data_IF_642924120436
#
_entry.id   IF_642924120436
#
_cell.length_a   1.000
_cell.length_b   1.000
_cell.length_c   1.000
_cell.angle_alpha   90.00
_cell.angle_beta   90.00
_cell.angle_gamma   90.00
#
_symmetry.space_group_name_H-M   'P 1'
#
loop_
_entity.id
_entity.type
_entity.pdbx_description
1 polymer ?
#
# COMPACT_ATOMS: atom_id res chain seq x y z
N UNK A 1 22.36 -63.28 11.28
CA UNK A 1 21.29 -62.82 9.33
C UNK A 1 19.84 -62.10 10.15
N UNK A 2 19.54 -61.61 11.45
CA UNK A 2 18.05 -61.34 11.42
C UNK A 2 18.18 -59.64 11.53
N UNK A 3 18.70 -59.43 12.26
CA UNK A 3 19.60 -58.12 11.99
C UNK A 3 19.61 -56.81 11.23
N UNK A 4 20.42 -57.72 9.93
CA UNK A 4 20.96 -57.24 8.85
C UNK A 4 19.74 -56.95 8.11
N UNK A 5 18.44 -57.98 8.48
CA UNK A 5 17.18 -57.66 7.74
C UNK A 5 16.44 -56.85 8.14
N UNK A 6 16.36 -57.19 9.53
CA UNK A 6 15.73 -55.62 9.93
C UNK A 6 15.98 -54.40 9.91
N UNK A 7 17.39 -54.26 9.75
CA UNK A 7 17.98 -52.83 9.50
C UNK A 7 17.46 -52.16 7.70
N UNK A 8 17.79 -53.26 7.54
CA UNK A 8 17.29 -52.62 5.90
C UNK A 8 15.88 -52.62 5.42
N UNK A 9 14.88 -53.43 6.38
CA UNK A 9 13.57 -52.85 6.15
C UNK A 9 13.25 -51.39 7.11
N UNK A 10 13.80 -51.12 8.34
CA UNK A 10 13.78 -49.85 8.58
C UNK A 10 14.36 -48.86 7.50
N UNK A 11 15.31 -49.06 6.93
CA UNK A 11 15.39 -47.98 5.98
C UNK A 11 14.71 -47.90 5.17
N UNK A 12 14.49 -48.96 4.33
CA UNK A 12 12.85 -48.63 3.58
C UNK A 12 11.84 -48.19 3.73
N UNK A 13 11.41 -48.55 5.16
CA UNK A 13 9.96 -47.70 5.59
C UNK A 13 10.38 -45.89 5.55
N UNK A 14 11.74 -45.72 6.05
CA UNK A 14 12.51 -44.20 6.32
C UNK A 14 12.30 -43.97 5.33
N UNK A 15 12.80 -44.51 4.09
CA UNK A 15 12.56 -43.89 2.87
C UNK A 15 11.44 -43.77 2.09
N UNK A 16 10.42 -44.57 2.84
CA UNK A 16 9.21 -44.12 1.70
C UNK A 16 8.45 -43.15 2.45
N UNK A 17 8.48 -42.90 4.01
CA UNK A 17 8.06 -41.71 4.44
C UNK A 17 8.66 -40.58 4.09
N UNK A 18 10.14 -40.15 4.39
CA UNK A 18 10.46 -39.43 3.32
C UNK A 18 10.47 -39.17 2.46
N UNK A 19 10.16 -39.69 1.11
CA UNK A 19 9.57 -39.73 -0.15
C UNK A 19 8.15 -39.28 0.08
N UNK A 20 7.57 -39.98 1.03
CA UNK A 20 5.95 -39.26 0.84
C UNK A 20 5.60 -37.65 1.34
N UNK A 21 6.61 -37.86 2.15
CA UNK A 21 7.19 -36.24 2.99
C UNK A 21 7.46 -34.91 2.03
N UNK A 22 8.54 -35.84 1.27
CA UNK A 22 9.27 -34.56 -0.22
C UNK A 22 7.61 -34.42 -1.14
N UNK A 23 6.71 -35.84 -1.36
CA UNK A 23 5.73 -35.37 -2.54
C UNK A 23 4.67 -34.75 -1.91
N UNK A 24 4.58 -34.51 -0.17
CA UNK A 24 3.56 -33.52 0.28
C UNK A 24 4.47 -32.17 0.52
N UNK A 25 5.25 -32.11 0.35
CA UNK A 25 6.15 -30.76 0.52
C UNK A 25 6.06 -30.20 -1.35
N UNK A 26 6.01 -30.88 -2.09
CA UNK A 26 6.43 -30.57 -3.94
C UNK A 26 5.02 -30.76 -4.41
N UNK A 27 3.74 -31.07 -3.68
CA UNK A 27 2.48 -30.66 -4.08
C UNK A 27 1.96 -29.31 -3.68
N UNK A 28 2.18 -28.46 -4.64
CA UNK A 28 1.38 -27.22 -4.77
C UNK A 28 -0.30 -27.41 -3.95
N UNK A 29 -0.89 -26.89 -2.67
CA UNK A 29 -2.03 -26.99 -2.65
C UNK A 29 -2.85 -26.69 -3.91
N UNK A 30 -3.52 -27.46 -4.73
CA UNK A 30 -3.90 -27.51 -6.06
C UNK A 30 -5.29 -27.83 -5.41
N UNK A 31 -6.13 -27.12 -4.54
CA UNK A 31 -7.41 -26.70 -4.83
C UNK A 31 -7.80 -25.31 -4.15
N UNK A 32 -7.56 -24.33 -4.99
CA UNK A 32 -8.16 -23.16 -5.39
C UNK A 32 -7.71 -22.02 -6.04
N UNK A 33 -7.21 -22.61 -7.01
CA UNK A 33 -7.05 -21.32 -8.38
C UNK A 33 -8.02 -22.00 -8.99
N UNK A 34 -9.31 -20.63 -9.07
CA UNK A 34 -10.25 -20.61 -10.10
C UNK A 34 -9.23 -18.96 -10.56
N UNK A 35 -9.28 -19.21 -12.01
CA UNK A 35 -8.83 -18.16 -12.94
C UNK A 35 -9.93 -16.79 -12.77
N UNK A 36 -9.09 -15.86 -11.33
CA UNK A 36 -10.14 -14.70 -11.85
C UNK A 36 -9.03 -13.75 -12.08
N UNK A 37 -8.83 -13.08 -13.12
CA UNK A 37 -8.20 -11.81 -13.78
C UNK A 37 -8.52 -10.95 -12.63
N UNK A 38 -7.84 -10.06 -11.52
CA UNK A 38 -7.75 -8.73 -10.60
C UNK A 38 -8.40 -9.37 -9.53
N UNK A 39 -7.19 -9.08 -9.23
CA UNK A 39 -6.75 -9.24 -7.56
C UNK A 39 -8.24 -9.29 -6.76
N UNK A 40 -8.86 -10.64 -6.58
CA UNK A 40 -9.74 -11.12 -5.40
C UNK A 40 -9.71 -10.07 -4.11
N UNK A 41 -10.81 -9.78 -3.44
CA UNK A 41 -10.85 -9.36 -2.77
C UNK A 41 -9.97 -9.82 -1.31
N UNK A 42 -8.67 -9.24 -0.71
CA UNK A 42 -8.29 -9.60 0.37
C UNK A 42 -8.57 -9.35 1.86
N UNK A 43 -9.66 -8.79 2.00
CA UNK A 43 -11.00 -8.91 3.02
C UNK A 43 -11.23 -10.52 3.71
N UNK A 44 -11.01 -11.61 2.91
CA UNK A 44 -11.23 -12.54 3.16
C UNK A 44 -9.99 -13.08 4.14
N UNK A 45 -9.02 -12.88 3.58
CA UNK A 45 -7.70 -13.33 4.30
C UNK A 45 -7.64 -13.45 6.10
N UNK A 46 -8.00 -11.66 6.15
CA UNK A 46 -7.15 -11.87 7.73
C UNK A 46 -8.73 -11.84 8.22
N UNK A 47 -10.09 -11.72 8.09
CA UNK A 47 -10.91 -11.88 8.79
C UNK A 47 -11.60 -13.30 8.90
N UNK A 48 -11.38 -14.71 7.91
CA UNK A 48 -11.52 -15.67 7.75
C UNK A 48 -10.22 -16.65 8.81
N UNK A 49 -9.12 -15.96 8.81
CA UNK A 49 -8.07 -16.02 10.01
C UNK A 49 -8.66 -15.73 11.35
N UNK A 50 -8.73 -14.62 11.38
CA UNK A 50 -9.35 -14.65 12.66
C UNK A 50 -10.48 -15.19 12.95
N UNK A 51 -11.09 -15.83 12.40
CA UNK A 51 -12.56 -16.82 12.61
C UNK A 51 -11.72 -18.14 13.40
N UNK A 52 -10.69 -18.63 13.17
CA UNK A 52 -10.02 -19.79 13.99
C UNK A 52 -10.20 -19.43 15.37
N UNK A 53 -10.70 -19.64 16.52
CA UNK A 53 -10.41 -19.93 17.26
C UNK A 53 -9.63 -19.52 18.61
N UNK A 54 -8.56 -19.90 17.97
CA UNK A 54 -7.43 -19.78 18.28
C UNK A 54 -6.88 -18.56 18.54
N UNK A 55 -7.44 -17.53 17.22
CA UNK A 55 -6.61 -16.25 16.88
C UNK A 55 -7.48 -15.39 17.64
N UNK A 56 -8.79 -15.67 17.90
CA UNK A 56 -10.00 -14.91 18.35
C UNK A 56 -9.69 -15.05 20.03
N UNK A 57 -8.98 -15.98 20.67
CA UNK A 57 -8.17 -15.98 21.81
C UNK A 57 -7.45 -14.93 21.90
N UNK A 58 -6.60 -15.26 21.49
CA UNK A 58 -5.24 -14.39 21.42
C UNK A 58 -5.38 -12.60 20.94
N UNK A 59 -6.13 -12.70 20.68
CA UNK A 59 -7.16 -11.09 20.59
C UNK A 59 -7.56 -10.56 21.43
N UNK A 60 -8.28 -11.48 22.50
CA UNK A 60 -8.91 -11.14 22.84
C UNK A 60 -8.10 -10.90 24.68
N UNK A 61 -7.16 -11.96 24.55
CA UNK A 61 -5.77 -11.67 25.56
C UNK A 61 -4.79 -10.43 25.47
N UNK A 62 -4.85 -10.18 23.85
CA UNK A 62 -3.75 -9.03 23.63
C UNK A 62 -4.90 -7.61 24.11
N UNK A 63 -6.11 -7.85 24.33
CA UNK A 63 -7.36 -6.57 24.27
C UNK A 63 -6.96 -6.35 26.25
N UNK A 64 -7.27 -7.14 26.51
CA UNK A 64 -7.26 -7.63 28.30
C UNK A 64 -5.73 -6.92 28.98
N UNK A 65 -4.61 -7.58 28.09
CA UNK A 65 -4.15 -6.91 28.52
C UNK A 65 -3.24 -5.38 28.10
N UNK A 66 -4.18 -5.04 26.73
CA UNK A 66 -3.58 -3.68 27.13
C UNK A 66 -5.02 -2.91 28.01
N UNK A 67 -5.97 -3.06 28.38
CA UNK A 67 -6.74 -2.83 28.86
C UNK A 67 -6.41 -2.65 30.54
N UNK A 68 -5.60 -3.52 30.94
CA UNK A 68 -5.36 -3.96 32.30
C UNK A 68 -3.87 -2.62 32.28
N UNK A 69 -2.93 -2.62 31.67
CA UNK A 69 -2.12 -1.90 30.95
C UNK A 69 -2.63 -0.58 31.29
N UNK A 70 -3.68 -0.03 30.36
CA UNK A 70 -3.96 1.19 30.72
C UNK A 70 -4.84 1.53 31.95
N UNK A 71 -5.30 0.80 32.35
CA UNK A 71 -6.08 0.76 33.70
C UNK A 71 -5.09 1.28 34.97
N UNK A 72 -4.01 0.13 35.18
CA UNK A 72 -2.57 0.30 35.96
C UNK A 72 -2.18 1.53 35.67
N UNK A 73 -1.72 1.99 34.29
CA UNK A 73 -1.53 3.36 33.95
C UNK A 73 -1.89 4.51 35.01
N UNK A 74 -3.58 4.30 34.71
CA UNK A 74 -4.53 5.27 35.18
C UNK A 74 -4.65 5.20 37.09
N UNK A 75 -4.40 4.48 37.22
CA UNK A 75 -4.79 3.60 38.74
C UNK A 75 -3.12 4.39 39.17
N UNK A 76 -2.08 4.22 38.55
CA UNK A 76 -0.71 4.48 39.19
C UNK A 76 -0.56 6.29 39.00
N UNK A 77 -1.09 6.46 38.05
CA UNK A 77 -1.35 8.33 37.88
C UNK A 77 -2.38 9.08 38.56
N UNK A 78 -3.65 8.02 39.02
CA UNK A 78 -4.49 8.94 40.07
C UNK A 78 -3.71 8.84 41.40
N UNK A 79 -2.80 7.54 41.81
CA UNK A 79 -2.69 7.94 42.96
C UNK A 79 -1.26 8.69 43.59
N UNK A 80 -0.41 9.07 42.45
CA UNK A 80 0.55 9.66 42.46
C UNK A 80 0.30 11.13 42.06
N UNK A 81 -0.66 11.58 41.26
CA UNK A 81 -1.08 13.38 41.54
C UNK A 81 -2.34 13.64 42.10
N UNK A 82 -2.75 12.51 42.52
CA UNK A 82 -4.36 12.77 43.35
C UNK A 82 -5.51 13.10 42.05
N UNK A 83 -5.08 13.73 40.94
CA UNK A 83 -6.53 13.84 40.05
C UNK A 83 -6.11 13.04 38.81
N UNK A 84 -7.16 12.82 37.88
CA UNK A 84 -6.73 12.42 36.27
C UNK A 84 -6.66 13.02 35.39
N UNK A 85 -5.51 13.55 35.72
CA UNK A 85 -4.80 14.43 34.29
C UNK A 85 -3.55 13.50 33.57
N UNK A 86 -4.24 13.05 32.82
CA UNK A 86 -3.90 12.28 31.25
C UNK A 86 -2.83 13.37 30.53
N UNK A 87 -1.66 12.96 30.85
CA UNK A 87 -0.69 13.77 30.18
C UNK A 87 -0.20 12.99 29.12
N UNK A 88 -1.09 13.96 28.17
CA UNK A 88 -0.85 13.54 26.82
C UNK A 88 0.45 14.62 26.04
N UNK A 89 0.54 15.33 26.57
CA UNK A 89 2.03 15.98 26.45
C UNK A 89 2.79 15.53 25.78
N UNK A 90 3.01 14.12 26.14
CA UNK A 90 3.90 13.67 25.10
C UNK A 90 3.34 13.47 23.74
N UNK A 91 2.68 12.74 23.90
CA UNK A 91 1.72 12.25 22.22
C UNK A 91 1.57 13.80 21.46
N UNK A 92 1.26 14.92 21.83
CA UNK A 92 1.18 16.21 21.31
C UNK A 92 2.56 16.84 21.03
N UNK A 93 3.59 16.38 22.12
CA UNK A 93 5.08 16.79 21.29
C UNK A 93 5.32 15.76 20.29
N UNK A 94 5.13 14.49 20.19
CA UNK A 94 5.67 13.69 19.20
C UNK A 94 4.47 14.09 18.14
N UNK A 95 3.58 14.43 17.78
CA UNK A 95 2.70 14.89 16.93
C UNK A 95 2.64 16.62 16.25
N UNK A 96 3.39 17.00 17.31
CA UNK A 96 3.63 18.92 17.18
C UNK A 96 3.44 19.03 16.02
N UNK A 97 3.04 20.23 15.59
CA UNK A 97 3.18 21.19 14.30
C UNK A 97 2.14 20.50 13.54
N UNK A 98 1.28 20.34 13.99
CA UNK A 98 0.64 19.48 12.97
C UNK A 98 -0.28 20.68 11.82
N UNK A 99 -0.13 21.84 11.98
CA UNK A 99 -0.76 22.93 10.56
C UNK A 99 0.55 22.62 9.66
N UNK A 100 1.68 22.47 9.82
CA UNK A 100 2.76 22.53 9.22
C UNK A 100 2.66 20.91 8.10
N UNK A 101 2.55 20.18 9.11
CA UNK A 101 1.99 18.67 8.13
C UNK A 101 0.57 18.71 7.36
N UNK A 102 -0.22 19.33 7.82
CA UNK A 102 -1.95 19.78 6.97
C UNK A 102 -1.55 20.15 5.66
N UNK A 103 -1.01 21.28 5.74
CA UNK A 103 -0.55 22.29 4.65
C UNK A 103 0.60 21.70 3.39
N UNK A 104 1.58 21.14 4.02
CA UNK A 104 2.45 20.00 2.99
C UNK A 104 1.83 18.96 2.95
N UNK A 105 0.83 18.28 3.40
CA UNK A 105 0.22 17.12 2.49
C UNK A 105 -0.91 17.74 1.84
N UNK A 106 -1.56 19.02 2.04
CA UNK A 106 -2.19 19.79 0.75
C UNK A 106 -1.96 20.26 -0.41
N UNK A 107 -0.38 19.89 -0.30
CA UNK A 107 0.89 20.86 -1.34
C UNK A 107 0.71 19.21 -1.74
N UNK A 108 0.92 18.32 -1.49
CA UNK A 108 1.64 16.94 -1.93
C UNK A 108 0.27 16.62 -2.94
N UNK A 109 -0.91 16.18 -2.11
CA UNK A 109 -2.06 15.88 -2.59
C UNK A 109 -2.84 16.85 -3.53
N UNK A 110 -2.76 18.08 -4.07
CA UNK A 110 -2.90 19.12 -5.00
C UNK A 110 -2.06 18.67 -6.22
N UNK A 111 -0.26 18.55 -5.93
CA UNK A 111 0.20 18.00 -6.62
C UNK A 111 -0.04 17.12 -7.45
N UNK A 112 -0.56 15.57 -6.32
CA UNK A 112 -0.67 14.49 -6.99
C UNK A 112 -2.10 14.54 -8.04
N UNK A 113 -2.85 14.75 -7.43
CA UNK A 113 -4.09 15.45 -8.13
C UNK A 113 -4.31 15.66 -9.62
N UNK A 114 -3.73 16.75 -9.72
CA UNK A 114 -3.69 17.69 -11.12
C UNK A 114 -2.42 17.29 -11.83
N UNK A 115 -1.13 17.07 -11.50
CA UNK A 115 -0.15 17.06 -12.24
C UNK A 115 -0.18 16.04 -13.16
N UNK A 116 -0.29 14.60 -12.46
CA UNK A 116 -0.32 13.42 -13.48
C UNK A 116 -1.57 13.61 -14.10
N UNK A 117 -2.74 14.03 -14.00
CA UNK A 117 -3.90 13.50 -14.66
C UNK A 117 -3.44 14.49 -16.01
N UNK A 118 -3.51 15.77 -15.33
CA UNK A 118 -3.07 16.78 -16.82
C UNK A 118 -2.30 16.57 -17.72
N UNK A 119 -1.14 15.80 -17.41
CA UNK A 119 0.01 15.89 -18.17
C UNK A 119 -0.04 14.36 -18.95
N UNK A 120 -0.97 13.44 -18.53
CA UNK A 120 -1.61 12.57 -18.94
C UNK A 120 -2.40 12.43 -20.30
N UNK A 121 -3.33 13.44 -19.84
CA UNK A 121 -4.62 13.88 -20.76
C UNK A 121 -3.80 14.71 -22.20
N UNK A 122 -3.30 15.76 -21.62
CA UNK A 122 -2.34 16.54 -22.94
C UNK A 122 -0.98 15.27 -23.10
N UNK A 123 -0.72 14.60 -22.61
CA UNK A 123 0.09 13.61 -23.60
C UNK A 123 -0.79 12.72 -24.69
N UNK A 124 -1.77 12.29 -23.99
CA UNK A 124 -2.82 11.49 -24.80
C UNK A 124 -3.27 12.16 -26.48
N UNK A 125 -4.04 13.41 -26.18
CA UNK A 125 -3.81 14.62 -27.23
C UNK A 125 -3.37 14.81 -28.22
N UNK A 126 -1.57 14.62 -27.94
CA UNK A 126 -0.56 15.04 -28.40
C UNK A 126 0.23 13.45 -29.17
N UNK A 127 -0.18 12.71 -28.73
CA UNK A 127 0.37 11.21 -28.96
C UNK A 127 -0.20 10.85 -30.37
N UNK A 128 -1.51 11.15 -30.52
CA UNK A 128 -2.21 10.55 -32.10
C UNK A 128 -1.93 11.86 -32.88
N UNK A 129 -1.65 13.19 -32.98
CA UNK A 129 -1.58 13.88 -33.86
C UNK A 129 0.24 14.06 -34.12
N UNK A 130 1.21 13.73 -33.35
CA UNK A 130 2.53 13.67 -33.84
C UNK A 130 2.76 12.64 -34.69
N UNK A 131 3.95 12.43 -35.72
CA UNK A 131 4.65 11.11 -36.14
C UNK A 131 5.44 10.65 -35.44
N UNK A 132 6.18 11.47 -34.70
CA UNK A 132 7.16 11.22 -33.53
C UNK A 132 7.03 10.63 -32.21
N UNK A 133 6.25 9.20 -32.44
CA UNK A 133 5.24 9.06 -31.09
C UNK A 133 6.27 8.87 -29.51
N UNK A 134 7.45 8.22 -30.26
CA UNK A 134 8.48 7.31 -29.21
C UNK A 134 8.93 8.23 -28.30
N UNK A 135 9.95 9.54 -28.98
CA UNK A 135 10.26 10.96 -28.67
C UNK A 135 9.54 11.44 -28.00
N UNK A 136 7.81 11.67 -28.22
CA UNK A 136 7.16 12.50 -27.43
C UNK A 136 6.98 11.68 -26.22
N UNK A 137 6.87 10.90 -25.95
CA UNK A 137 6.63 9.77 -24.87
C UNK A 137 7.73 10.17 -24.24
N UNK A 138 9.01 9.93 -24.41
CA UNK A 138 10.45 9.52 -23.62
C UNK A 138 10.42 11.35 -22.87
N UNK A 139 10.02 12.03 -23.82
CA UNK A 139 10.48 13.53 -23.24
C UNK A 139 9.35 14.07 -22.27
N UNK A 140 7.99 13.64 -22.82
CA UNK A 140 7.10 13.87 -21.54
C UNK A 140 7.40 12.90 -20.22
N UNK A 141 7.21 11.61 -20.38
CA UNK A 141 7.96 11.17 -19.12
C UNK A 141 9.36 11.25 -18.35
N UNK A 142 10.29 11.85 -19.27
CA UNK A 142 11.67 12.66 -18.41
C UNK A 142 10.93 13.90 -17.52
N UNK A 143 10.27 14.89 -18.06
CA UNK A 143 10.07 16.18 -17.68
C UNK A 143 8.71 15.58 -16.78
N UNK A 144 8.06 14.63 -16.53
CA UNK A 144 7.38 14.31 -15.46
C UNK A 144 8.02 13.57 -14.08
N UNK A 145 8.87 13.06 -14.76
CA UNK A 145 9.98 12.18 -13.93
C UNK A 145 10.68 13.39 -12.91
N UNK A 146 11.06 14.46 -13.71
CA UNK A 146 12.21 15.39 -13.48
C UNK A 146 11.36 16.31 -12.11
N UNK A 147 10.26 16.65 -12.17
CA UNK A 147 8.97 17.47 -11.68
C UNK A 147 8.51 16.57 -10.20
N UNK A 148 8.18 15.39 -10.82
CA UNK A 148 7.79 14.46 -9.35
C UNK A 148 9.06 13.89 -8.43
N UNK A 149 10.32 14.23 -8.94
CA UNK A 149 11.46 13.85 -8.04
C UNK A 149 11.71 15.23 -7.51
N UNK A 150 11.49 16.58 -8.12
CA UNK A 150 11.56 17.69 -7.18
C UNK A 150 10.39 18.25 -6.09
N UNK A 151 9.08 17.88 -6.54
CA UNK A 151 7.70 18.25 -5.62
C UNK A 151 7.92 16.72 -4.78
N UNK A 152 7.77 15.86 -5.23
CA UNK A 152 7.15 15.00 -4.33
C UNK A 152 8.78 14.18 -3.95
N UNK A 153 9.88 14.06 -4.01
CA UNK A 153 11.15 14.06 -3.46
C UNK A 153 12.00 14.62 -2.59
N UNK A 154 12.50 16.47 -3.21
CA UNK A 154 13.10 16.91 -1.83
C UNK A 154 12.11 18.30 -1.18
N UNK A 155 10.95 18.32 -2.03
CA UNK A 155 10.17 19.16 -0.98
C UNK A 155 9.60 18.98 0.10
N UNK A 156 9.15 17.25 0.42
CA UNK A 156 8.88 16.76 1.79
C UNK A 156 10.06 16.65 2.90
N UNK A 157 11.13 16.23 2.29
CA UNK A 157 12.24 16.34 3.05
C UNK A 157 12.48 17.83 3.05
N UNK A 158 12.52 18.59 2.74
CA UNK A 158 12.34 20.29 2.69
C UNK A 158 11.90 20.83 4.06
N UNK A 159 10.56 20.58 3.65
CA UNK A 159 9.86 21.21 4.97
C UNK A 159 9.84 20.08 6.24
N UNK A 160 10.35 19.12 6.65
CA UNK A 160 10.92 18.03 7.11
C UNK A 160 11.98 18.58 8.16
N UNK A 161 13.02 18.91 7.30
CA UNK A 161 14.52 19.15 8.09
C UNK A 161 14.09 20.62 8.40
N UNK A 162 14.03 21.85 7.99
CA UNK A 162 13.97 23.19 7.59
C UNK A 162 12.23 23.92 8.91
N UNK A 163 11.21 22.73 9.00
CA UNK A 163 10.72 23.03 10.51
C UNK A 163 10.79 22.63 11.43
N UNK A 164 11.91 21.54 11.27
CA UNK A 164 12.20 20.94 12.47
C UNK A 164 11.12 19.82 13.14
N UNK A 165 10.40 19.39 12.67
CA UNK A 165 8.85 18.49 13.14
C UNK A 165 8.99 17.35 14.17
N UNK A 166 8.79 17.47 14.76
CA UNK A 166 8.79 16.03 15.82
C UNK A 166 8.44 14.90 15.21
N UNK A 167 8.99 13.90 15.59
CA UNK A 167 9.43 12.20 14.86
C UNK A 167 8.03 11.64 14.69
N UNK A 168 6.93 11.83 15.16
CA UNK A 168 6.05 10.93 14.89
C UNK A 168 5.58 12.02 13.26
N UNK A 169 5.15 13.06 13.45
CA UNK A 169 4.71 14.13 12.26
C UNK A 169 5.99 13.96 11.36
N UNK A 170 6.86 13.97 11.09
CA UNK A 170 7.72 13.50 10.42
C UNK A 170 7.82 11.84 9.48
N UNK A 171 7.20 11.14 10.43
CA UNK A 171 6.93 9.78 10.06
C UNK A 171 5.56 9.72 9.10
N UNK A 172 4.25 10.81 9.30
CA UNK A 172 3.60 10.89 8.95
C UNK A 172 3.71 11.20 7.31
N UNK A 173 4.43 12.16 7.76
CA UNK A 173 4.93 13.63 6.09
C UNK A 173 5.71 12.31 5.09
N UNK A 174 6.59 11.77 5.40
CA UNK A 174 6.94 10.87 4.81
C UNK A 174 6.70 9.36 4.19
N UNK A 175 5.69 8.99 5.01
CA UNK A 175 4.16 8.03 4.43
C UNK A 175 3.50 8.34 3.52
N UNK A 176 3.07 9.61 3.88
CA UNK A 176 2.20 10.33 3.01
C UNK A 176 3.10 10.65 1.49
N UNK A 177 4.09 10.84 1.67
CA UNK A 177 5.18 11.19 0.38
C UNK A 177 5.40 10.18 -0.32
N UNK A 178 5.22 8.86 0.05
CA UNK A 178 5.48 7.43 -0.31
C UNK A 178 4.02 6.96 -0.86
N UNK A 179 3.69 6.96 -0.47
CA UNK A 179 1.68 6.58 -0.83
C UNK A 179 1.51 7.54 -2.14
N UNK A 180 1.72 8.94 -1.87
CA UNK A 180 1.69 9.55 -3.21
C UNK A 180 2.57 9.09 -4.29
N UNK A 181 3.76 8.97 -4.36
CA UNK A 181 4.52 8.72 -5.02
C UNK A 181 4.24 7.25 -6.17
N UNK A 182 3.78 6.15 -4.93
CA UNK A 182 3.29 5.20 -5.56
C UNK A 182 2.09 4.98 -6.24
N UNK A 183 0.97 6.29 -6.07
CA UNK A 183 -0.61 6.12 -6.66
C UNK A 183 -0.11 6.90 -7.98
N UNK A 184 0.76 7.85 -7.78
CA UNK A 184 0.86 9.00 -9.39
C UNK A 184 1.65 7.61 -10.43
N UNK A 185 2.54 6.68 -9.81
CA UNK A 185 3.08 5.80 -10.62
C UNK A 185 2.49 4.71 -10.97
N UNK A 186 1.84 3.95 -10.32
CA UNK A 186 0.85 3.46 -10.55
C UNK A 186 -0.74 3.56 -11.90
N UNK A 187 -0.81 4.97 -11.65
CA UNK A 187 -1.93 6.04 -12.38
C UNK A 187 -1.13 5.87 -13.55
N UNK A 188 -0.39 6.20 -13.73
CA UNK A 188 0.80 6.69 -15.04
C UNK A 188 0.89 5.28 -15.88
N UNK A 189 1.38 4.22 -15.34
CA UNK A 189 1.32 2.80 -15.49
C UNK A 189 0.61 2.08 -16.17
N UNK A 190 -0.96 2.29 -15.28
CA UNK A 190 -2.19 1.34 -15.69
C UNK A 190 -2.61 2.53 -17.17
N UNK A 191 -2.60 3.38 -17.37
CA UNK A 191 -3.51 4.55 -17.85
C UNK A 191 -2.84 4.65 -19.49
N UNK A 192 -1.32 4.98 -19.18
CA UNK A 192 -0.60 4.70 -20.51
C UNK A 192 -0.79 3.74 -21.06
N UNK A 193 -0.71 2.45 -21.29
CA UNK A 193 -1.07 1.30 -22.22
C UNK A 193 -2.31 1.10 -22.85
N UNK A 194 -3.39 1.82 -22.11
CA UNK A 194 -5.14 1.40 -21.95
C UNK A 194 -5.24 3.09 -23.13
N UNK A 195 -3.96 3.94 -23.00
CA UNK A 195 -4.22 5.25 -24.26
C UNK A 195 -3.71 4.43 -25.40
N UNK A 196 -2.40 3.96 -25.63
CA UNK A 196 -1.98 2.92 -26.92
C UNK A 196 -2.79 2.72 -27.31
N UNK A 197 -3.66 1.39 -26.97
CA UNK A 197 -4.14 0.56 -27.16
C UNK A 197 -5.33 1.25 -27.75
N UNK A 198 -5.91 1.76 -26.97
CA UNK A 198 -7.15 2.48 -27.60
C UNK A 198 -7.33 3.65 -28.31
N UNK A 199 -6.81 3.70 -29.89
CA UNK A 199 -7.07 4.70 -30.77
C UNK A 199 -8.22 5.40 -31.11
N UNK A 200 -8.39 6.68 -30.64
CA UNK A 200 -9.91 7.09 -31.00
C UNK A 200 -10.32 7.03 -32.62
N UNK A 201 -11.28 6.34 -32.24
CA UNK A 201 -11.88 6.12 -34.40
C UNK A 201 -12.71 7.67 -34.50
N UNK A 202 -12.67 7.87 -35.56
CA UNK A 202 -13.03 8.88 -35.96
C UNK A 202 -14.60 9.42 -35.69
N UNK A 203 -14.48 10.15 -34.75
CA UNK A 203 -15.67 11.05 -34.17
C UNK A 203 -16.13 10.61 -32.56
N UNK A 204 -15.35 9.87 -32.08
CA UNK A 204 -15.64 9.43 -30.78
C UNK A 204 -14.49 10.14 -29.68
N UNK A 205 -15.08 10.38 -28.48
CA UNK A 205 -14.02 11.03 -27.57
C UNK A 205 -13.05 9.82 -27.15
N UNK A 206 -11.65 10.28 -27.05
CA UNK A 206 -10.69 9.25 -26.26
C UNK A 206 -10.80 8.69 -25.02
N UNK A 207 -11.03 7.64 -24.83
CA UNK A 207 -11.29 6.80 -23.31
C UNK A 207 -10.69 6.82 -22.40
N UNK A 208 -10.90 8.46 -21.69
CA UNK A 208 -9.80 8.56 -20.52
C UNK A 208 -10.65 8.48 -19.63
N UNK A 209 -10.12 8.42 -18.12
CA UNK A 209 -10.34 7.63 -16.91
C UNK A 209 -10.69 9.20 -16.30
N UNK A 210 -12.28 8.92 -15.63
CA UNK A 210 -12.87 10.51 -15.05
C UNK A 210 -12.49 10.75 -14.00
N UNK A 211 -12.18 11.61 -13.77
CA UNK A 211 -11.74 12.95 -12.89
C UNK A 211 -11.51 12.06 -11.40
N UNK A 212 -13.03 11.72 -11.18
CA UNK A 212 -13.75 11.38 -9.89
C UNK A 212 -13.14 9.85 -9.74
N UNK A 213 -13.04 9.39 -10.50
CA UNK A 213 -12.12 7.87 -10.45
C UNK A 213 -11.04 7.73 -9.98
N UNK A 214 -10.20 8.73 -10.22
CA UNK A 214 -8.61 9.27 -10.31
C UNK A 214 -9.01 9.61 -8.42
N UNK A 215 -9.90 10.58 -8.16
CA UNK A 215 -9.93 11.39 -7.18
C UNK A 215 -10.36 10.41 -5.90
N UNK A 216 -11.53 9.57 -5.96
CA UNK A 216 -11.48 8.15 -5.36
C UNK A 216 -10.42 7.02 -5.17
N UNK A 217 -9.38 6.88 -6.27
CA UNK A 217 -8.21 5.97 -6.34
C UNK A 217 -7.39 6.68 -5.06
N UNK A 218 -7.12 8.50 -5.23
CA UNK A 218 -6.35 8.86 -4.31
C UNK A 218 -6.24 8.53 -2.80
N UNK A 219 -7.87 8.14 -2.12
CA UNK A 219 -8.77 7.55 -1.15
C UNK A 219 -8.11 6.29 -0.51
N UNK A 220 -8.37 5.81 -1.70
CA UNK A 220 -8.91 3.80 -2.20
C UNK A 220 -7.33 3.51 -0.89
N UNK A 221 -7.30 2.25 0.02
CA UNK A 221 -6.61 1.44 0.58
C UNK A 221 -5.66 0.74 -0.79
N UNK A 222 -5.56 1.33 -1.81
CA UNK A 222 -5.52 0.27 -2.88
C UNK A 222 -4.09 0.88 -3.49
N UNK A 223 -2.75 0.48 -3.99
CA UNK A 223 -1.37 0.95 -5.02
C UNK A 223 -2.05 0.78 -5.82
N UNK A 224 -2.83 -0.07 -6.65
CA UNK A 224 -3.09 -0.14 -8.18
C UNK A 224 -4.52 0.40 -8.59
N UNK A 225 -3.96 1.49 -9.39
CA UNK A 225 -5.25 2.05 -10.11
C UNK A 225 -6.22 1.17 -11.18
N UNK A 226 -7.19 1.61 -10.77
CA UNK A 226 -8.75 0.54 -11.46
C UNK A 226 -9.45 1.56 -12.17
N UNK A 227 -10.27 1.46 -13.10
CA UNK A 227 -11.48 2.20 -13.39
C UNK A 227 -12.80 2.38 -12.70
N UNK A 228 -12.81 1.10 -12.19
CA UNK A 228 -14.13 0.76 -11.36
C UNK A 228 -13.08 -0.34 -10.14
N UNK A 229 -13.54 -0.26 -8.70
CA UNK A 229 -13.35 -0.90 -8.01
C UNK A 229 -14.56 -1.73 -7.35
N UNK A 230 -14.39 -2.70 -6.93
CA UNK A 230 -15.94 -4.12 -6.50
C UNK A 230 -16.37 -3.05 -5.14
N UNK A 231 -17.55 -2.38 -4.12
CA UNK A 231 -17.73 -1.95 -3.74
C UNK A 231 -18.26 -3.32 -2.48
#
# INVERSE_FOLDING_TARGET
MVKTKVLRQVEEQMSIILDNALRESIQPATSSQSKVNGKTTAKQTSNELFEINHIRTIYHMFIAVLLIFFFSTLIIDYIDQGRLVLEFDMLFYAFGQPGTVVWAWTIMFAYTLLVPFYTLKFWSSLYHKFSQKLALSLGIGLALSTVQSFILGLFPIYVVVHHQLPPASRFIVILEQIRFLMKAYSFLRETAPDIIKNTPKEGENPRFPTFSSYLYFLFCPTLIYRESYPR
#
